data_IF_582816583535
#
_entry.id   IF_582816583535
#
_cell.length_a   1.000
_cell.length_b   1.000
_cell.length_c   1.000
_cell.angle_alpha   90.00
_cell.angle_beta   90.00
_cell.angle_gamma   90.00
#
_symmetry.space_group_name_H-M   'P 1'
#
loop_
_entity.id
_entity.type
_entity.pdbx_description
1 polymer ?
#
# COMPACT_ATOMS: atom_id res chain seq x y z
N UNK A 1 -35.21 -2.47 -3.26
CA UNK A 1 -33.98 -3.00 -1.98
C UNK A 1 -33.41 -1.56 -2.14
N UNK A 2 -33.59 -1.34 -0.34
CA UNK A 2 -32.67 -0.53 -0.12
C UNK A 2 -31.36 -0.64 0.69
N UNK A 3 -30.65 0.12 0.13
CA UNK A 3 -29.35 -0.04 0.68
C UNK A 3 -28.98 0.75 2.20
N UNK A 4 -27.65 0.44 2.68
CA UNK A 4 -27.21 1.03 3.80
C UNK A 4 -26.76 2.38 3.20
N UNK A 5 -26.73 3.74 4.30
CA UNK A 5 -26.38 5.11 3.71
C UNK A 5 -24.81 5.49 4.05
N UNK A 6 -24.15 4.02 4.76
CA UNK A 6 -22.78 4.38 4.55
C UNK A 6 -22.17 3.48 3.63
N UNK A 7 -23.08 2.33 2.28
CA UNK A 7 -22.79 2.03 1.57
C UNK A 7 -22.69 3.40 -0.16
N UNK A 8 -24.12 3.72 0.25
CA UNK A 8 -24.39 4.51 -0.50
C UNK A 8 -23.68 6.32 -0.80
N UNK A 9 -23.17 6.13 0.47
CA UNK A 9 -21.99 7.34 0.54
C UNK A 9 -20.66 7.29 0.51
N UNK A 10 -20.43 5.80 -0.28
CA UNK A 10 -19.06 5.39 -0.42
C UNK A 10 -18.64 5.76 -1.71
N UNK A 11 -17.48 6.74 -1.97
CA UNK A 11 -16.85 6.51 -3.64
C UNK A 11 -16.57 5.22 -4.12
N UNK A 12 -16.84 5.17 -5.38
CA UNK A 12 -16.32 4.29 -6.24
C UNK A 12 -14.86 3.94 -5.84
N UNK A 13 -14.09 2.76 -6.28
CA UNK A 13 -12.77 2.81 -6.26
C UNK A 13 -12.41 3.64 -7.61
N UNK A 14 -11.22 3.90 -7.03
CA UNK A 14 -10.70 4.85 -8.13
C UNK A 14 -9.74 4.05 -9.24
N UNK A 15 -9.65 3.12 -9.20
CA UNK A 15 -8.86 2.61 -10.01
C UNK A 15 -9.85 1.58 -10.89
N UNK A 16 -11.02 1.23 -10.49
CA UNK A 16 -12.31 0.86 -11.23
C UNK A 16 -12.58 2.66 -12.26
N UNK A 17 -12.95 3.46 -11.76
CA UNK A 17 -13.05 4.98 -11.85
C UNK A 17 -12.72 4.76 -13.51
N UNK A 18 -11.43 5.25 -13.18
CA UNK A 18 -10.23 5.38 -14.03
C UNK A 18 -10.03 4.57 -15.14
N UNK A 19 -10.38 2.86 -14.93
CA UNK A 19 -10.45 2.16 -16.06
C UNK A 19 -11.76 2.19 -16.75
N UNK A 20 -12.68 2.90 -16.42
CA UNK A 20 -13.60 2.89 -16.94
C UNK A 20 -13.61 4.54 -18.46
N UNK A 21 -12.85 4.63 -18.03
CA UNK A 21 -12.28 5.80 -19.65
C UNK A 21 -11.84 4.69 -20.10
N UNK A 22 -10.93 3.45 -20.60
CA UNK A 22 -10.02 3.02 -21.08
C UNK A 22 -11.45 2.59 -22.62
N UNK A 23 -12.31 2.16 -22.09
CA UNK A 23 -13.52 1.62 -23.07
C UNK A 23 -14.23 2.40 -24.02
N UNK A 24 -13.96 3.65 -23.40
CA UNK A 24 -14.00 5.16 -24.11
C UNK A 24 -12.92 5.66 -25.12
N UNK A 25 -12.16 4.83 -25.34
CA UNK A 25 -11.02 5.55 -26.36
C UNK A 25 -11.33 4.94 -27.77
N UNK A 26 -11.35 5.90 -28.53
CA UNK A 26 -11.40 5.48 -30.14
C UNK A 26 -10.25 5.31 -30.73
N UNK A 27 -9.02 5.24 -30.53
CA UNK A 27 -7.54 5.63 -31.16
C UNK A 27 -7.15 3.84 -30.83
N UNK A 28 -6.19 3.97 -31.56
CA UNK A 28 -5.68 2.29 -31.79
C UNK A 28 -4.01 2.43 -31.28
N UNK A 29 -3.56 3.36 -30.42
CA UNK A 29 -2.39 3.71 -29.83
C UNK A 29 -2.23 2.68 -28.47
N UNK A 30 -1.01 2.22 -27.78
CA UNK A 30 -1.29 1.43 -26.98
C UNK A 30 -1.21 2.19 -25.88
N UNK A 31 -1.85 1.63 -24.46
CA UNK A 31 -2.12 2.36 -23.43
C UNK A 31 -0.68 2.73 -22.75
N UNK A 32 -0.62 3.45 -22.14
CA UNK A 32 0.70 3.46 -20.91
C UNK A 32 -0.80 3.31 -19.58
N UNK A 33 -0.19 2.42 -19.30
CA UNK A 33 -1.14 1.74 -17.83
C UNK A 33 -0.04 2.40 -16.13
N UNK A 34 -0.63 3.37 -15.82
CA UNK A 34 0.12 3.67 -14.91
C UNK A 34 -0.51 3.90 -13.70
N UNK A 35 -2.14 3.06 -13.55
CA UNK A 35 -2.60 3.69 -12.34
C UNK A 35 -2.69 2.41 -11.37
N UNK A 36 -2.34 1.16 -11.77
CA UNK A 36 -2.29 0.08 -10.49
C UNK A 36 -0.95 -0.26 -10.50
N UNK A 37 -0.48 -0.02 -9.36
CA UNK A 37 0.87 -0.56 -9.02
C UNK A 37 0.93 -2.19 -8.83
N UNK A 38 0.99 -2.43 -9.88
CA UNK A 38 1.23 -4.29 -9.78
C UNK A 38 2.57 -4.44 -10.77
N UNK A 39 3.55 -5.31 -10.35
CA UNK A 39 4.21 -5.83 -10.93
C UNK A 39 4.60 -6.00 -12.53
N UNK A 40 5.43 -4.83 -13.09
CA UNK A 40 5.25 -5.57 -14.74
C UNK A 40 6.44 -6.83 -15.06
N UNK A 41 6.48 -7.46 -14.11
CA UNK A 41 7.34 -9.08 -14.56
C UNK A 41 6.71 -9.70 -13.64
N UNK A 42 7.02 -11.30 -14.01
CA UNK A 42 6.30 -12.58 -13.16
C UNK A 42 6.79 -13.01 -12.08
N UNK A 43 6.54 -14.00 -11.03
CA UNK A 43 6.75 -13.92 -10.25
C UNK A 43 7.91 -15.22 -10.54
N UNK A 44 9.27 -15.34 -9.64
CA UNK A 44 10.18 -16.21 -9.49
C UNK A 44 9.98 -17.47 -10.23
N UNK A 45 10.57 -18.41 -10.51
CA UNK A 45 10.20 -19.98 -11.14
C UNK A 45 10.25 -20.60 -9.64
N UNK A 46 10.59 -20.61 -9.00
CA UNK A 46 10.78 -21.64 -7.54
C UNK A 46 9.31 -21.04 -6.87
N UNK A 47 8.56 -19.91 -6.96
CA UNK A 47 7.08 -19.32 -6.49
C UNK A 47 6.10 -20.23 -7.06
N UNK A 48 6.64 -20.08 -9.20
CA UNK A 48 5.20 -20.89 -10.09
C UNK A 48 5.42 -22.04 -9.45
N UNK A 49 6.67 -23.10 -9.65
CA UNK A 49 6.95 -24.20 -9.39
C UNK A 49 6.08 -24.76 -8.23
N UNK A 50 6.10 -24.23 -7.04
CA UNK A 50 5.54 -24.53 -5.95
C UNK A 50 3.76 -24.01 -5.30
N UNK A 51 3.43 -23.09 -6.45
CA UNK A 51 1.61 -22.90 -6.59
C UNK A 51 1.95 -24.53 -7.63
N UNK A 52 2.16 -25.07 -8.33
CA UNK A 52 1.58 -25.95 -9.26
C UNK A 52 1.78 -27.16 -8.54
N UNK A 53 2.81 -27.40 -7.65
CA UNK A 53 2.90 -28.62 -6.75
C UNK A 53 1.57 -28.43 -5.80
N UNK A 54 1.70 -27.42 -5.13
CA UNK A 54 0.60 -27.07 -3.64
C UNK A 54 -0.53 -27.62 -4.69
N UNK A 55 -1.09 -27.18 -5.50
CA UNK A 55 -2.26 -27.49 -6.07
C UNK A 55 -2.81 -29.00 -6.52
N UNK A 56 -1.82 -29.75 -6.21
CA UNK A 56 -1.93 -31.37 -6.89
C UNK A 56 -1.72 -31.84 -5.25
N UNK A 57 -1.39 -31.06 -4.27
CA UNK A 57 -1.80 -31.98 -3.15
C UNK A 57 -2.58 -32.73 -2.94
N UNK A 58 -3.11 -33.67 -1.81
CA UNK A 58 -4.32 -33.97 -1.51
C UNK A 58 -5.33 -33.74 -0.98
N UNK A 59 -4.53 -32.51 -0.14
CA UNK A 59 -5.31 -31.55 0.62
C UNK A 59 -5.31 -30.26 0.44
N UNK A 60 -4.64 -29.88 -0.64
CA UNK A 60 -4.84 -28.19 -1.72
C UNK A 60 -6.29 -27.89 -1.27
N UNK A 61 -7.42 -28.50 -1.66
CA UNK A 61 -8.34 -27.79 -0.92
C UNK A 61 -9.06 -27.57 0.15
N UNK A 62 -8.33 -27.65 0.95
CA UNK A 62 -9.28 -27.98 2.58
C UNK A 62 -8.57 -26.36 3.08
N UNK A 63 -9.12 -26.04 4.06
CA UNK A 63 -8.81 -24.74 4.99
C UNK A 63 -7.51 -25.08 5.56
N UNK A 64 -6.62 -23.57 5.59
CA UNK A 64 -5.65 -23.98 6.00
C UNK A 64 -5.59 -23.30 7.29
N UNK A 65 -5.12 -23.83 8.82
CA UNK A 65 -5.29 -23.28 9.75
C UNK A 65 -5.47 -21.50 9.92
N UNK A 66 -6.24 -21.46 10.68
CA UNK A 66 -7.07 -20.07 10.56
C UNK A 66 -5.89 -18.99 10.64
N UNK A 67 -4.95 -18.73 11.41
CA UNK A 67 -3.48 -17.85 11.65
C UNK A 67 -3.01 -17.73 10.35
N UNK A 68 -2.92 -18.79 9.78
CA UNK A 68 -2.13 -18.88 8.81
C UNK A 68 -1.22 -20.44 8.70
N UNK A 69 -0.23 -20.74 7.37
CA UNK A 69 0.82 -21.84 7.36
C UNK A 69 1.60 -21.73 8.71
N UNK A 70 1.69 -22.68 9.86
CA UNK A 70 2.98 -22.30 10.48
C UNK A 70 4.20 -21.81 9.77
N UNK A 71 4.77 -22.78 8.99
CA UNK A 71 5.53 -22.78 7.93
C UNK A 71 5.92 -21.48 7.79
N UNK A 72 5.40 -20.64 6.94
CA UNK A 72 4.81 -19.46 6.68
C UNK A 72 4.97 -18.32 7.63
N UNK A 73 4.30 -18.52 8.75
CA UNK A 73 4.30 -17.32 9.86
C UNK A 73 5.96 -17.28 10.40
N UNK A 74 6.50 -18.38 10.44
CA UNK A 74 7.63 -18.71 11.02
C UNK A 74 8.79 -18.10 10.03
N UNK A 75 8.38 -18.61 8.65
CA UNK A 75 9.73 -17.51 8.09
C UNK A 75 9.88 -16.33 7.84
N UNK A 76 8.27 -15.73 7.83
CA UNK A 76 8.13 -14.46 8.09
C UNK A 76 8.41 -14.06 9.08
N UNK A 77 8.07 -14.00 10.54
CA UNK A 77 8.78 -13.85 11.44
C UNK A 77 10.41 -13.47 11.39
N UNK A 78 10.84 -14.71 10.72
CA UNK A 78 12.71 -14.80 10.80
C UNK A 78 12.77 -13.60 9.74
N UNK A 79 11.73 -13.59 8.58
CA UNK A 79 12.36 -12.63 7.62
C UNK A 79 12.73 -11.12 8.48
N UNK A 80 11.25 -10.75 8.89
CA UNK A 80 11.41 -9.59 9.75
C UNK A 80 12.46 -9.68 10.88
N UNK A 81 12.52 -9.80 11.53
CA UNK A 81 13.73 -10.32 12.59
C UNK A 81 14.85 -9.77 11.74
N UNK A 82 15.30 -10.50 10.91
CA UNK A 82 16.70 -9.94 10.46
C UNK A 82 16.72 -8.86 9.74
N UNK A 83 15.38 -8.50 8.76
CA UNK A 83 15.44 -7.32 8.52
C UNK A 83 15.09 -5.80 9.50
N UNK A 84 14.72 -5.79 10.48
CA UNK A 84 14.61 -5.13 11.65
C UNK A 84 14.99 -5.40 12.89
N UNK A 85 16.38 -6.41 13.23
CA UNK A 85 17.33 -6.80 14.39
C UNK A 85 16.44 -6.58 15.50
N UNK A 86 15.62 -7.77 15.40
CA UNK A 86 14.80 -7.38 16.62
C UNK A 86 14.30 -9.46 16.37
N UNK A 87 13.72 -9.82 17.58
CA UNK A 87 13.09 -11.27 18.03
C UNK A 87 11.55 -11.11 17.89
N UNK A 88 11.26 -11.54 16.76
CA UNK A 88 9.82 -11.73 16.61
C UNK A 88 9.54 -13.43 16.23
N UNK A 89 8.52 -13.67 16.53
CA UNK A 89 8.22 -15.25 16.54
C UNK A 89 6.77 -14.99 15.89
N UNK A 90 6.62 -16.43 15.42
CA UNK A 90 5.32 -16.85 14.41
C UNK A 90 4.21 -16.43 15.08
N UNK A 91 4.13 -16.09 16.19
CA UNK A 91 2.66 -16.02 17.28
C UNK A 91 2.35 -14.43 16.80
N UNK A 92 3.60 -13.79 16.58
CA UNK A 92 2.94 -12.27 16.24
C UNK A 92 2.65 -12.01 15.06
N UNK A 93 2.62 -13.11 14.70
CA UNK A 93 2.34 -13.05 12.82
C UNK A 93 0.78 -13.69 12.57
N UNK A 94 -0.34 -12.92 12.07
CA UNK A 94 -1.41 -13.36 10.94
C UNK A 94 -1.48 -13.20 9.67
N UNK A 95 -1.35 -14.21 8.88
CA UNK A 95 -1.26 -14.52 7.20
C UNK A 95 -3.21 -13.77 7.40
N UNK A 96 -3.39 -12.96 6.09
CA UNK A 96 -4.42 -12.63 5.82
C UNK A 96 -4.24 -12.67 4.09
N UNK A 97 -5.55 -12.23 3.48
CA UNK A 97 -5.84 -12.52 1.94
C UNK A 97 -5.21 -11.14 1.69
N UNK A 98 -4.20 -10.69 1.81
CA UNK A 98 -3.81 -9.43 1.37
C UNK A 98 -3.43 -8.14 2.21
N UNK A 99 -2.88 -7.19 2.04
CA UNK A 99 -2.40 -5.81 2.89
C UNK A 99 -4.24 -5.03 3.09
N UNK A 100 -4.87 -5.28 2.08
CA UNK A 100 -6.30 -4.65 2.30
C UNK A 100 -6.84 -5.52 3.47
N UNK A 101 -6.95 -6.59 3.29
CA UNK A 101 -7.96 -7.64 4.49
C UNK A 101 -7.16 -7.52 5.65
N UNK A 102 -5.99 -7.15 6.19
CA UNK A 102 -4.87 -7.00 7.19
C UNK A 102 -5.69 -5.51 7.68
N UNK A 103 -5.74 -4.60 6.86
CA UNK A 103 -6.25 -3.45 7.56
C UNK A 103 -7.64 -3.41 7.91
N UNK A 104 -8.58 -3.97 7.31
CA UNK A 104 -9.78 -3.98 7.20
C UNK A 104 -9.81 -4.64 8.54
N UNK A 105 -9.41 -6.29 8.84
CA UNK A 105 -10.03 -6.72 10.30
C UNK A 105 -9.23 -6.12 11.49
N UNK A 106 -7.64 -5.27 11.24
CA UNK A 106 -7.37 -4.59 12.09
C UNK A 106 -8.01 -3.27 12.73
N UNK A 107 -8.57 -2.94 11.57
CA UNK A 107 -9.31 -1.55 11.71
C UNK A 107 -10.72 -1.80 12.60
N UNK A 108 -11.38 -3.04 12.51
CA UNK A 108 -12.38 -3.23 13.03
C UNK A 108 -12.27 -4.02 14.12
N UNK A 109 -11.56 -4.20 14.77
CA UNK A 109 -10.85 -4.98 15.79
C UNK A 109 -10.72 -3.53 16.87
N UNK A 110 -10.30 -2.41 16.49
CA UNK A 110 -9.71 -1.41 17.06
C UNK A 110 -10.90 -0.16 17.71
N UNK A 111 -12.08 -0.39 16.24
CA UNK A 111 -12.80 0.82 16.40
C UNK A 111 -14.11 0.60 16.34
N UNK A 112 -15.02 1.49 16.96
CA UNK A 112 -16.47 1.14 16.77
C UNK A 112 -17.31 2.58 15.88
N UNK A 113 -18.41 2.25 15.26
CA UNK A 113 -19.21 3.61 14.67
C UNK A 113 -19.25 4.80 15.80
N UNK A 114 -18.34 6.12 14.71
CA UNK A 114 -18.35 7.60 15.73
C UNK A 114 -17.24 7.69 16.73
N UNK A 115 -15.91 6.48 16.76
CA UNK A 115 -14.93 6.66 16.95
C UNK A 115 -13.89 7.41 15.93
N UNK A 116 -12.63 7.85 15.82
CA UNK A 116 -11.68 8.63 14.80
C UNK A 116 -10.58 7.95 15.17
N UNK A 117 -10.08 8.08 13.52
CA UNK A 117 -9.35 7.29 13.49
C UNK A 117 -8.47 8.76 12.45
N UNK A 118 -6.79 9.00 12.69
CA UNK A 118 -5.95 9.67 11.97
C UNK A 118 -5.00 8.88 10.74
N UNK A 119 -5.60 9.77 9.51
CA UNK A 119 -5.01 9.52 8.36
C UNK A 119 -3.55 10.20 7.81
N UNK A 120 -2.70 10.04 7.44
CA UNK A 120 -1.68 11.03 6.75
C UNK A 120 -2.02 11.14 5.32
N UNK A 121 -2.15 12.40 4.83
CA UNK A 121 -2.34 12.70 3.77
C UNK A 121 -0.84 12.90 2.68
N UNK A 122 -0.93 13.08 1.25
CA UNK A 122 -2.47 12.12 1.02
C UNK A 122 -2.17 10.47 1.38
N UNK A 123 -3.40 9.95 1.46
CA UNK A 123 -3.55 9.03 2.42
C UNK A 123 -3.77 7.47 1.12
N UNK A 124 -3.78 6.52 1.70
CA UNK A 124 -4.21 5.29 0.46
C UNK A 124 -5.21 4.96 1.17
N UNK A 125 -6.58 5.37 -0.04
CA UNK A 125 -7.59 5.70 -0.17
C UNK A 125 -8.82 4.02 0.38
N UNK A 126 -8.02 3.10 0.37
CA UNK A 126 -9.05 1.55 0.93
C UNK A 126 -9.01 2.10 2.85
N UNK A 127 -8.03 2.66 3.07
CA UNK A 127 -7.85 2.85 4.35
C UNK A 127 -9.03 3.90 4.63
N UNK A 128 -9.14 4.82 3.94
CA UNK A 128 -10.25 6.07 4.62
C UNK A 128 -11.43 5.10 4.16
N UNK A 129 -11.94 4.76 2.91
CA UNK A 129 -12.77 4.18 2.42
C UNK A 129 -13.43 3.05 3.51
N UNK A 130 -12.72 2.64 4.37
CA UNK A 130 -13.09 1.09 5.53
C UNK A 130 -13.35 1.67 6.14
N UNK A 131 -12.63 2.71 6.36
CA UNK A 131 -13.02 3.57 7.90
C UNK A 131 -14.51 4.44 8.06
N UNK A 132 -14.36 4.84 6.76
CA UNK A 132 -15.67 5.28 6.65
C UNK A 132 -17.04 4.64 6.39
N UNK A 133 -16.63 3.38 5.78
CA UNK A 133 -17.33 1.97 5.39
C UNK A 133 -18.13 1.60 7.08
N UNK A 134 -17.40 1.67 8.17
CA UNK A 134 -17.26 1.32 9.17
C UNK A 134 -18.10 1.68 10.68
N UNK A 135 -17.64 3.50 9.71
CA UNK A 135 -18.63 4.51 10.25
C UNK A 135 -17.57 5.25 11.41
N UNK A 136 -16.33 4.83 10.93
CA UNK A 136 -14.87 5.51 11.61
C UNK A 136 -15.26 7.19 11.08
N UNK A 137 -14.90 8.09 12.65
CA UNK A 137 -14.66 9.41 11.65
C UNK A 137 -13.36 9.63 11.14
N UNK A 138 -13.13 9.93 9.83
CA UNK A 138 -11.82 9.59 9.35
C UNK A 138 -11.40 11.38 9.63
N UNK A 139 -10.01 11.87 9.95
CA UNK A 139 -9.12 12.90 10.19
C UNK A 139 -7.92 12.70 9.46
N UNK A 140 -7.67 13.54 8.79
CA UNK A 140 -6.26 13.42 7.96
C UNK A 140 -5.52 14.77 8.19
N UNK A 141 -4.18 14.50 8.50
CA UNK A 141 -2.93 15.47 9.17
C UNK A 141 -2.31 15.66 7.45
N UNK A 142 -2.08 16.40 6.95
CA UNK A 142 -1.99 17.34 6.35
C UNK A 142 0.45 17.45 6.66
N UNK A 143 1.01 16.65 5.80
CA UNK A 143 2.53 16.97 6.24
C UNK A 143 3.06 17.95 5.61
N UNK A 144 4.54 18.23 5.73
CA UNK A 144 4.58 19.90 5.41
C UNK A 144 5.06 19.23 3.94
N UNK A 145 6.36 20.46 3.14
CA UNK A 145 6.13 20.08 1.70
C UNK A 145 7.11 19.44 1.08
N UNK A 146 7.75 18.56 2.18
CA UNK A 146 8.77 16.99 2.23
C UNK A 146 7.48 15.67 2.16
N UNK A 147 6.10 15.94 1.99
CA UNK A 147 5.56 14.86 2.47
C UNK A 147 5.29 13.85 4.05
N UNK A 148 6.67 14.12 4.47
CA UNK A 148 6.72 13.64 5.66
C UNK A 148 5.75 14.07 7.07
N UNK A 149 5.21 13.36 7.72
CA UNK A 149 4.44 13.95 9.21
C UNK A 149 5.54 14.56 10.03
N UNK A 150 4.72 14.83 10.57
CA UNK A 150 4.93 15.48 12.39
C UNK A 150 4.14 14.88 13.34
N UNK A 151 4.35 14.52 14.51
CA UNK A 151 3.93 13.51 15.44
C UNK A 151 3.77 14.92 16.09
N UNK A 152 4.47 16.00 16.44
CA UNK A 152 3.73 17.25 17.25
C UNK A 152 2.33 18.09 16.31
N UNK A 153 2.38 17.95 15.52
CA UNK A 153 1.16 18.29 14.38
C UNK A 153 0.37 17.10 14.99
N UNK A 154 0.55 16.02 14.49
CA UNK A 154 -0.55 14.87 14.50
C UNK A 154 -1.42 14.81 16.35
N UNK A 155 -0.36 15.47 17.22
CA UNK A 155 -1.02 15.28 18.39
C UNK A 155 -2.16 16.22 18.94
N UNK A 156 -1.53 17.84 17.81
CA UNK A 156 -2.65 18.60 18.11
C UNK A 156 -3.96 18.32 17.67
N UNK A 157 -4.35 17.38 16.61
CA UNK A 157 -5.26 16.65 15.95
C UNK A 157 -6.07 15.64 16.70
N UNK A 158 -5.50 14.99 17.94
CA UNK A 158 -6.30 13.86 18.77
C UNK A 158 -7.11 14.15 19.55
N UNK A 159 -8.01 13.53 19.49
CA UNK A 159 -9.19 13.38 20.50
C UNK A 159 -9.40 12.04 21.45
N UNK A 160 -10.00 12.48 22.53
CA UNK A 160 -10.64 11.25 23.67
C UNK A 160 -11.12 10.31 22.69
N UNK A 161 -11.55 10.07 21.40
CA UNK A 161 -12.21 9.62 20.31
C UNK A 161 -11.66 8.81 19.69
N UNK A 162 -10.28 9.33 19.17
CA UNK A 162 -8.97 8.60 18.25
C UNK A 162 -8.82 7.45 19.04
N UNK A 163 -8.59 6.35 18.06
CA UNK A 163 -8.64 4.89 18.66
C UNK A 163 -6.83 4.64 17.84
N UNK A 164 -7.00 4.87 16.26
CA UNK A 164 -5.74 5.00 15.78
C UNK A 164 -4.83 5.94 14.88
N UNK A 165 -3.94 5.90 14.72
CA UNK A 165 -3.06 6.19 13.50
C UNK A 165 -2.56 5.69 12.57
N UNK A 166 -2.46 6.06 11.35
CA UNK A 166 -1.98 4.98 10.58
C UNK A 166 -1.17 5.70 9.24
N UNK A 167 0.27 4.99 9.61
CA UNK A 167 1.15 5.46 8.31
C UNK A 167 1.48 4.75 7.14
N UNK A 168 1.88 5.13 6.01
CA UNK A 168 2.39 4.21 4.95
C UNK A 168 3.39 4.19 4.85
N UNK A 169 4.75 3.67 5.05
CA UNK A 169 5.59 3.82 4.41
C UNK A 169 6.39 2.34 3.87
N UNK A 170 7.13 2.96 2.81
CA UNK A 170 7.19 3.83 1.46
C UNK A 170 5.36 4.28 1.21
N UNK A 171 5.60 5.37 1.21
CA UNK A 171 4.08 5.75 0.92
C UNK A 171 3.52 5.47 -0.16
N UNK A 172 1.85 5.30 -0.29
CA UNK A 172 0.99 5.20 -1.41
C UNK A 172 0.24 6.51 -1.43
N UNK A 173 0.17 7.71 -2.21
CA UNK A 173 0.22 7.63 -3.67
C UNK A 173 1.88 8.36 -3.75
N UNK A 174 2.47 8.81 -2.59
CA UNK A 174 3.60 9.67 -2.59
C UNK A 174 5.32 8.79 -3.32
N UNK A 175 5.20 7.65 -2.78
CA UNK A 175 6.69 7.00 -2.55
C UNK A 175 7.91 7.30 -1.73
N UNK A 176 7.34 8.23 -0.67
CA UNK A 176 8.32 8.46 0.24
C UNK A 176 8.26 7.44 1.51
N UNK A 177 9.55 7.49 1.52
CA UNK A 177 9.93 6.88 2.84
C UNK A 177 9.98 7.44 4.13
N UNK A 178 9.40 7.42 5.18
CA UNK A 178 8.56 7.89 6.48
C UNK A 178 10.30 8.16 7.37
N UNK A 179 11.07 9.12 7.45
CA UNK A 179 11.84 8.99 8.30
C UNK A 179 11.94 8.27 9.98
N UNK A 180 12.89 7.13 9.88
CA UNK A 180 13.14 6.79 11.06
C UNK A 180 12.38 7.10 12.63
N UNK A 181 13.13 8.06 12.78
CA UNK A 181 12.91 8.95 13.92
C UNK A 181 11.52 9.55 13.83
N UNK A 182 10.71 10.02 12.85
CA UNK A 182 9.46 10.64 13.10
C UNK A 182 8.68 8.92 12.96
N UNK A 183 8.48 7.67 12.59
CA UNK A 183 8.14 6.95 13.13
C UNK A 183 7.55 6.54 14.35
N UNK A 184 9.33 6.79 15.38
CA UNK A 184 9.30 6.42 16.37
C UNK A 184 8.25 7.21 17.27
N UNK A 185 8.61 9.15 16.76
CA UNK A 185 7.65 9.91 17.17
C UNK A 185 6.06 9.52 17.45
N UNK A 186 5.73 8.56 16.67
CA UNK A 186 4.47 8.70 16.19
C UNK A 186 4.11 7.49 17.01
N UNK A 187 4.82 6.24 17.17
CA UNK A 187 4.89 4.79 18.21
C UNK A 187 4.87 6.13 19.93
N UNK A 188 5.63 6.20 19.63
CA UNK A 188 5.86 7.31 21.40
C UNK A 188 4.49 8.24 21.69
N UNK A 189 4.09 8.65 20.07
CA UNK A 189 2.48 9.79 20.63
C UNK A 189 1.39 8.60 20.73
N UNK A 190 1.41 7.66 20.11
CA UNK A 190 0.69 6.16 20.18
C UNK A 190 0.46 5.71 21.77
N UNK A 191 1.83 5.53 22.33
CA UNK A 191 2.12 5.25 23.86
C UNK A 191 1.16 6.23 24.69
N UNK A 192 1.15 7.09 24.51
CA UNK A 192 0.95 8.44 25.70
C UNK A 192 -0.23 8.30 25.61
N UNK A 193 -1.21 8.15 24.21
CA UNK A 193 -2.77 8.39 24.41
C UNK A 193 -3.44 7.02 24.22
N UNK A 194 -2.75 6.14 24.56
CA UNK A 194 -3.19 4.83 24.81
C UNK A 194 -3.80 4.76 23.41
N UNK A 195 -3.78 4.57 22.20
CA UNK A 195 -4.32 4.54 21.27
C UNK A 195 -3.13 3.63 20.15
N UNK A 196 -3.09 3.08 18.74
CA UNK A 196 -3.23 2.49 18.28
C UNK A 196 -2.04 2.94 17.32
N UNK A 197 -0.59 2.30 16.76
CA UNK A 197 0.16 3.15 15.47
C UNK A 197 -0.10 1.87 14.71
N UNK A 198 -1.18 1.88 13.18
CA UNK A 198 -0.51 0.96 12.11
C UNK A 198 0.59 1.73 11.26
N UNK A 199 1.35 0.47 11.13
CA UNK A 199 2.43 1.51 9.89
C UNK A 199 2.21 0.01 9.08
N UNK A 200 2.05 0.74 7.87
CA UNK A 200 1.35 0.37 6.58
C UNK A 200 3.16 -0.32 5.59
N UNK A 201 2.97 -1.39 5.47
CA UNK A 201 4.98 -1.41 5.18
C UNK A 201 4.81 -2.32 3.81
N UNK A 202 3.51 -2.57 3.31
CA UNK A 202 3.34 -2.93 1.90
C UNK A 202 4.61 -2.93 0.93
N UNK A 203 5.42 -1.32 0.97
CA UNK A 203 6.54 -1.48 0.08
C UNK A 203 7.69 -1.32 0.64
N UNK A 204 7.93 -1.84 2.30
CA UNK A 204 9.15 -1.98 2.55
C UNK A 204 10.44 -2.35 1.95
N UNK A 205 10.69 -3.23 0.98
CA UNK A 205 11.53 -3.85 0.27
C UNK A 205 12.06 -2.56 -0.75
N UNK A 206 11.16 -1.91 -1.03
CA UNK A 206 11.23 -0.61 -2.13
C UNK A 206 11.67 0.23 -1.08
N UNK A 207 12.02 0.67 0.46
CA UNK A 207 12.12 1.76 0.84
C UNK A 207 13.41 2.67 0.42
N UNK A 208 13.89 3.47 0.52
CA UNK A 208 15.18 4.41 0.42
C UNK A 208 16.42 3.65 1.51
N UNK A 209 17.32 3.91 1.01
CA UNK A 209 18.53 3.37 1.82
C UNK A 209 18.85 4.59 3.38
N UNK A 210 18.57 5.51 3.11
CA UNK A 210 18.60 6.83 3.94
C UNK A 210 18.15 6.84 5.22
N UNK A 211 16.78 6.59 4.69
CA UNK A 211 16.05 6.27 5.86
C UNK A 211 16.25 5.59 6.98
N UNK A 212 16.70 4.05 6.43
CA UNK A 212 16.36 2.70 6.69
C UNK A 212 15.41 2.47 7.39
N UNK A 213 15.53 1.08 8.19
CA UNK A 213 14.26 0.69 9.21
C UNK A 213 14.04 1.03 10.38
N UNK A 214 12.56 1.01 10.50
CA UNK A 214 12.37 1.69 12.24
C UNK A 214 13.00 0.51 13.18
N UNK A 215 13.08 0.79 14.39
CA UNK A 215 14.16 0.03 15.31
C UNK A 215 12.75 -0.54 16.39
N UNK A 216 11.37 -0.30 15.63
CA UNK A 216 9.96 -0.59 17.03
C UNK A 216 9.92 -1.70 17.67
N UNK A 217 10.12 -3.00 16.68
CA UNK A 217 10.68 -4.09 17.24
C UNK A 217 11.31 -4.69 18.31
N UNK A 218 12.42 -3.79 18.28
CA UNK A 218 13.31 -4.03 19.44
C UNK A 218 13.03 -3.77 20.60
N UNK A 219 12.52 -2.77 21.03
CA UNK A 219 11.57 -2.40 21.87
C UNK A 219 10.43 -3.31 22.88
N UNK A 220 10.50 -3.51 23.78
CA UNK A 220 10.19 -4.49 24.55
C UNK A 220 8.64 -4.14 24.72
N UNK A 221 7.98 -3.19 24.63
CA UNK A 221 6.81 -2.99 24.58
C UNK A 221 5.86 -2.52 23.62
N UNK A 222 6.51 -3.00 22.35
CA UNK A 222 6.43 -2.69 21.00
C UNK A 222 4.84 -3.26 20.64
N UNK A 223 4.55 -4.50 21.66
CA UNK A 223 3.40 -5.14 21.24
C UNK A 223 2.37 -4.51 21.60
N UNK A 224 2.18 -3.52 22.63
CA UNK A 224 0.72 -2.83 23.40
C UNK A 224 0.36 -1.50 22.56
N UNK A 225 1.23 -1.06 20.91
CA UNK A 225 0.61 -0.21 20.34
C UNK A 225 1.18 0.11 19.08
N UNK A 226 1.81 -0.88 18.42
CA UNK A 226 2.21 -0.85 16.91
C UNK A 226 1.74 -2.39 16.84
N UNK A 227 1.45 -1.96 15.36
CA UNK A 227 0.38 -2.68 14.48
C UNK A 227 1.19 -2.74 13.22
N UNK A 228 2.00 -3.58 13.15
CA UNK A 228 2.44 -3.46 11.08
C UNK A 228 1.75 -4.40 9.96
N UNK A 229 1.43 -3.93 8.85
CA UNK A 229 0.71 -4.44 7.72
C UNK A 229 1.96 -4.64 6.52
N UNK A 230 1.95 -5.84 6.11
CA UNK A 230 2.74 -6.52 5.61
C UNK A 230 1.73 -6.87 4.08
N UNK A 231 2.76 -6.84 2.88
CA UNK A 231 1.73 -7.61 1.53
C UNK A 231 3.20 -8.43 0.88
N UNK A 232 2.94 -9.50 0.78
CA UNK A 232 3.55 -10.23 -0.34
C UNK A 232 3.40 -10.14 -1.83
N UNK A 233 2.47 -9.65 -2.14
CA UNK A 233 2.16 -8.32 -3.33
C UNK A 233 2.98 -8.46 -4.01
N UNK A 234 3.99 -7.25 -3.91
CA UNK A 234 5.29 -6.57 -4.37
C UNK A 234 6.16 -7.19 -4.00
N UNK A 235 6.44 -8.18 -2.94
CA UNK A 235 7.73 -8.41 -2.84
C UNK A 235 8.28 -9.80 -3.79
N UNK A 236 7.14 -10.25 -4.23
CA UNK A 236 7.11 -11.57 -5.03
C UNK A 236 6.91 -11.52 -6.33
N UNK A 237 5.38 -10.37 -6.48
CA UNK A 237 4.68 -10.49 -8.24
C UNK A 237 3.78 -10.76 -7.83
N UNK A 238 3.13 -11.56 -6.78
CA UNK A 238 1.91 -12.19 -6.90
C UNK A 238 0.37 -11.33 -5.82
N UNK A 239 0.57 -10.59 -6.95
CA UNK A 239 -0.55 -9.54 -6.18
C UNK A 239 -2.44 -10.25 -6.55
N UNK A 240 -2.11 -11.49 -7.49
CA UNK A 240 -3.08 -12.13 -7.70
C UNK A 240 -3.87 -13.45 -6.71
N UNK A 241 -2.60 -13.54 -6.15
CA UNK A 241 -2.95 -15.18 -5.01
C UNK A 241 -3.32 -14.79 -3.73
N UNK A 242 -3.24 -13.04 -3.38
CA UNK A 242 -4.29 -12.44 -2.26
C UNK A 242 -3.11 -13.16 -1.18
N UNK A 243 -2.12 -12.46 -0.68
CA UNK A 243 -1.57 -12.87 0.47
C UNK A 243 -1.24 -11.15 0.94
N UNK A 244 -0.68 -11.10 2.39
CA UNK A 244 -0.55 -10.54 3.25
C UNK A 244 -0.44 -10.77 4.46
N UNK A 245 -0.06 -10.18 5.67
CA UNK A 245 0.09 -10.31 6.83
C UNK A 245 0.25 -9.27 8.26
N UNK A 246 -0.69 -9.24 9.17
CA UNK A 246 -0.60 -8.36 10.25
C UNK A 246 0.71 -8.83 11.12
N UNK A 247 1.52 -8.17 11.42
CA UNK A 247 1.89 -8.05 12.73
C UNK A 247 2.10 -7.44 14.07
N UNK A 248 1.99 -8.02 15.21
CA UNK A 248 1.14 -7.24 16.26
C UNK A 248 1.02 -8.36 17.47
N UNK A 249 1.44 -7.66 18.73
CA UNK A 249 0.60 -8.25 20.32
C UNK A 249 -0.35 -9.70 20.04
N UNK A 250 -0.07 -9.99 21.03
CA UNK A 250 -0.66 -11.38 21.30
C UNK A 250 -2.41 -10.56 21.55
N UNK A 251 -2.70 -9.67 21.80
CA UNK A 251 -4.34 -9.32 22.15
C UNK A 251 -4.62 -8.76 20.58
N UNK A 252 -4.15 -8.01 19.34
CA UNK A 252 -4.88 -7.98 18.35
C UNK A 252 -4.84 -8.91 17.59
N UNK A 253 -3.54 -9.82 17.44
CA UNK A 253 -3.57 -10.98 16.35
C UNK A 253 -5.24 -11.47 16.98
N UNK A 254 -5.39 -12.28 18.00
CA UNK A 254 -6.64 -12.54 19.04
C UNK A 254 -7.95 -11.83 18.12
N UNK A 255 -7.62 -10.59 18.47
CA UNK A 255 -9.23 -9.64 17.97
C UNK A 255 -8.96 -10.07 16.58
N UNK A 256 -8.06 -10.07 15.91
CA UNK A 256 -8.30 -9.94 14.69
C UNK A 256 -8.62 -11.61 13.68
N UNK A 257 -8.28 -12.39 14.46
CA UNK A 257 -8.63 -14.05 14.52
C UNK A 257 -10.43 -14.13 14.44
N UNK A 258 -10.88 -13.34 15.17
CA UNK A 258 -12.73 -13.64 15.48
C UNK A 258 -13.05 -12.88 13.90
N UNK A 259 -12.59 -11.56 13.59
CA UNK A 259 -13.16 -10.70 12.83
C UNK A 259 -12.58 -11.97 10.83
N UNK A 260 -11.46 -12.05 10.98
CA UNK A 260 -10.80 -12.85 9.94
C UNK A 260 -11.86 -14.24 9.68
N UNK A 261 -12.22 -14.89 10.86
CA UNK A 261 -13.20 -15.93 10.67
C UNK A 261 -14.40 -15.68 10.54
N UNK A 262 -15.03 -14.50 10.10
CA UNK A 262 -16.39 -14.17 9.62
C UNK A 262 -16.18 -13.73 8.47
N UNK A 263 -14.95 -13.57 7.75
CA UNK A 263 -15.11 -12.59 6.75
C UNK A 263 -14.50 -13.74 5.86
N UNK A 264 -13.40 -14.60 6.27
CA UNK A 264 -12.94 -14.83 4.95
C UNK A 264 -12.75 -16.63 5.83
N UNK A 265 -12.73 -17.35 6.63
CA UNK A 265 -12.16 -18.34 7.59
C UNK A 265 -10.48 -18.40 7.94
N UNK A 266 -9.92 -18.17 6.86
CA UNK A 266 -8.46 -18.32 6.61
C UNK A 266 -7.95 -17.70 5.24
N UNK A 267 -6.71 -16.72 4.88
CA UNK A 267 -6.06 -16.83 3.94
C UNK A 267 -6.06 -17.42 2.70
N UNK A 268 -6.10 -17.50 1.25
CA UNK A 268 -5.91 -18.57 0.56
C UNK A 268 -4.52 -19.47 0.47
N UNK A 269 -5.05 -21.15 0.36
CA UNK A 269 -4.01 -21.40 0.49
C UNK A 269 -2.77 -21.63 -0.36
N UNK A 270 -3.09 -21.51 -1.65
CA UNK A 270 -2.19 -20.86 -2.80
C UNK A 270 -0.95 -19.94 -2.58
N UNK A 271 -1.98 -18.72 -1.98
CA UNK A 271 -1.29 -17.66 -2.07
C UNK A 271 -0.33 -17.52 -0.43
N UNK A 272 -0.66 -18.59 0.45
CA UNK A 272 0.26 -18.41 1.42
C UNK A 272 1.59 -19.35 0.55
N UNK A 273 1.30 -20.65 0.21
CA UNK A 273 2.14 -21.26 -0.71
C UNK A 273 3.26 -20.36 -1.09
N UNK A 274 2.82 -19.50 -2.18
CA UNK A 274 3.38 -19.04 -2.69
C UNK A 274 4.29 -17.78 -2.43
N UNK A 275 3.78 -17.17 -1.11
CA UNK A 275 4.55 -16.60 -0.39
C UNK A 275 5.73 -17.27 0.43
N UNK A 276 5.71 -18.31 0.94
CA UNK A 276 6.75 -19.12 1.45
C UNK A 276 7.45 -19.79 0.81
N UNK A 277 7.53 -19.65 -0.31
CA UNK A 277 8.53 -20.18 -1.85
C UNK A 277 9.45 -18.89 -1.28
N UNK A 278 8.56 -17.49 -1.82
CA UNK A 278 9.01 -16.63 -1.99
C UNK A 278 10.01 -16.53 -0.88
N UNK A 279 9.58 -16.46 0.12
CA UNK A 279 10.69 -16.09 1.28
C UNK A 279 11.44 -17.08 1.54
N UNK A 280 11.74 -18.27 0.83
CA UNK A 280 12.54 -19.73 1.12
C UNK A 280 13.56 -19.46 0.08
N UNK A 281 12.82 -19.28 -1.31
CA UNK A 281 13.82 -19.68 -2.48
C UNK A 281 14.10 -18.39 -3.15
N UNK A 282 13.34 -17.19 -3.42
CA UNK A 282 13.25 -15.88 -4.22
C UNK A 282 13.84 -14.43 -3.51
N UNK A 283 14.68 -14.81 -2.43
CA UNK A 283 15.56 -13.68 -2.26
C UNK A 283 16.58 -12.91 -3.33
N UNK A 284 17.24 -13.51 -4.00
CA UNK A 284 18.20 -13.00 -4.56
C UNK A 284 17.25 -12.43 -6.21
N UNK A 285 16.35 -13.13 -6.34
CA UNK A 285 15.26 -12.58 -7.38
C UNK A 285 14.50 -11.57 -6.61
N UNK A 286 14.10 -11.26 -5.57
CA UNK A 286 13.72 -9.71 -4.60
C UNK A 286 14.68 -9.03 -5.02
N UNK A 287 15.91 -8.96 -4.90
CA UNK A 287 16.60 -8.11 -4.74
C UNK A 287 17.34 -7.54 -6.12
N UNK A 288 16.93 -8.40 -7.48
CA UNK A 288 17.03 -7.88 -8.17
C UNK A 288 15.80 -7.27 -8.79
N UNK A 289 14.32 -7.44 -8.55
CA UNK A 289 13.50 -6.49 -8.64
C UNK A 289 13.19 -5.44 -7.87
N UNK A 290 14.25 -5.02 -6.56
CA UNK A 290 14.43 -3.69 -5.94
C UNK A 290 14.93 -2.97 -6.99
N UNK A 291 16.46 -3.75 -7.24
CA UNK A 291 17.27 -2.97 -8.14
C UNK A 291 16.97 -2.22 -9.62
N UNK A 292 15.72 -3.55 -9.94
CA UNK A 292 15.09 -2.81 -10.99
C UNK A 292 14.48 -1.80 -11.08
N UNK A 293 13.56 -1.79 -10.00
CA UNK A 293 12.48 -0.38 -9.73
C UNK A 293 12.96 0.55 -9.03
N UNK A 294 14.70 0.51 -8.95
CA UNK A 294 15.08 1.53 -8.55
C UNK A 294 15.64 2.35 -9.80
N UNK A 295 16.04 1.54 -10.62
CA UNK A 295 17.06 2.11 -11.72
C UNK A 295 15.55 2.30 -13.04
N UNK A 296 14.00 2.10 -12.85
CA UNK A 296 12.93 2.48 -13.52
C UNK A 296 12.73 3.83 -12.90
N UNK A 297 12.75 4.03 -11.53
CA UNK A 297 12.29 5.45 -10.69
C UNK A 297 13.83 6.50 -11.25
N UNK A 298 14.91 5.97 -11.19
CA UNK A 298 16.15 7.10 -11.81
C UNK A 298 15.68 7.49 -13.54
N UNK A 299 15.61 6.82 -14.26
CA UNK A 299 14.87 7.05 -15.48
C UNK A 299 13.70 7.37 -15.81
N UNK A 300 12.72 7.32 -14.41
CA UNK A 300 11.74 8.03 -14.58
C UNK A 300 11.75 9.80 -14.15
N UNK A 301 12.48 9.71 -13.04
CA UNK A 301 13.22 11.39 -12.73
C UNK A 301 13.84 11.92 -14.07
N UNK A 302 14.59 11.05 -14.59
CA UNK A 302 15.48 11.66 -15.61
C UNK A 302 14.53 12.46 -16.74
N UNK A 303 13.29 11.67 -17.20
CA UNK A 303 12.97 12.15 -18.28
C UNK A 303 11.93 13.36 -17.97
N UNK A 304 11.30 13.17 -16.39
CA UNK A 304 10.60 14.00 -16.34
C UNK A 304 10.95 15.55 -15.51
N UNK A 305 12.84 15.26 -15.81
CA UNK A 305 13.52 16.29 -15.24
C UNK A 305 12.97 17.77 -15.70
N UNK A 306 12.91 17.87 -17.17
CA UNK A 306 12.17 19.15 -17.97
C UNK A 306 11.07 19.27 -17.93
N UNK A 307 10.09 18.78 -16.86
CA UNK A 307 8.84 19.08 -17.24
C UNK A 307 7.67 19.32 -18.40
N UNK A 308 8.27 17.62 -19.05
CA UNK A 308 7.82 17.89 -19.97
C UNK A 308 5.78 18.03 -20.31
N UNK A 309 5.60 18.94 -21.18
CA UNK A 309 4.22 19.42 -21.06
C UNK A 309 3.42 20.60 -19.94
N UNK A 310 4.85 20.73 -18.82
CA UNK A 310 4.46 21.23 -17.39
C UNK A 310 4.20 20.49 -16.46
N UNK A 311 4.61 19.13 -16.35
CA UNK A 311 4.06 18.17 -15.76
C UNK A 311 5.11 18.13 -14.56
N UNK A 312 5.17 18.45 -13.38
CA UNK A 312 6.36 18.40 -12.23
C UNK A 312 6.13 16.94 -11.21
N UNK A 313 7.34 16.48 -11.13
CA UNK A 313 7.88 15.71 -10.12
C UNK A 313 8.02 15.71 -8.60
N UNK A 314 6.56 16.09 -7.87
CA UNK A 314 6.93 16.84 -6.26
C UNK A 314 7.42 15.36 -5.68
N UNK A 315 7.57 14.24 -5.76
CA UNK A 315 7.99 13.13 -4.78
C UNK A 315 7.50 11.88 -5.53
N UNK A 316 8.65 10.48 -5.23
CA UNK A 316 9.25 10.17 -6.22
C UNK A 316 9.59 8.89 -5.20
N UNK A 317 9.05 7.39 -5.37
CA UNK A 317 9.94 6.39 -4.17
C UNK A 317 9.40 5.31 -4.83
N UNK A 318 9.68 3.86 -4.45
CA UNK A 318 8.82 2.58 -4.10
C UNK A 318 8.46 2.68 -5.83
N UNK A 319 7.18 2.63 -5.91
CA UNK A 319 6.55 2.20 -7.26
C UNK A 319 6.17 3.10 -7.95
N UNK A 320 5.99 5.17 -7.40
CA UNK A 320 5.09 5.60 -7.67
C UNK A 320 5.60 7.54 -8.11
N UNK A 321 5.06 7.90 -8.42
CA UNK A 321 5.29 9.37 -8.62
C UNK A 321 4.27 9.93 -8.28
N UNK A 322 4.52 11.03 -7.21
CA UNK A 322 3.48 11.78 -7.26
C UNK A 322 3.40 13.11 -8.37
N UNK A 323 3.03 13.17 -8.80
CA UNK A 323 3.08 14.42 -10.15
C UNK A 323 2.09 15.61 -9.78
N UNK A 324 2.61 16.56 -10.25
CA UNK A 324 1.70 18.03 -10.24
C UNK A 324 1.59 18.20 -11.90
N UNK A 325 -0.11 18.50 -12.52
CA UNK A 325 -0.36 18.39 -13.67
C UNK A 325 -0.17 20.40 -14.03
N UNK A 326 -0.24 20.35 -15.53
CA UNK A 326 -0.33 21.99 -15.61
C UNK A 326 -0.96 22.55 -15.23
N UNK A 327 -2.29 22.46 -15.54
CA UNK A 327 -3.87 22.50 -15.03
C UNK A 327 -4.93 22.34 -14.56
N UNK A 328 -4.19 23.78 -13.59
CA UNK A 328 -4.88 24.15 -12.89
C UNK A 328 -5.91 24.84 -12.94
N UNK A 329 -6.54 25.10 -13.98
CA UNK A 329 -7.87 25.49 -14.28
C UNK A 329 -8.58 24.58 -14.26
N UNK A 330 -8.53 23.24 -14.76
CA UNK A 330 -9.13 22.02 -15.03
C UNK A 330 -9.29 21.54 -13.70
N UNK A 331 -10.52 20.41 -13.48
CA UNK A 331 -10.10 19.67 -12.36
C UNK A 331 -9.73 18.36 -12.82
N UNK A 332 -8.48 17.44 -12.01
CA UNK A 332 -7.93 16.70 -11.86
C UNK A 332 -8.49 15.59 -13.00
N UNK A 333 -9.92 15.51 -12.38
CA UNK A 333 -10.59 13.66 -13.01
C UNK A 333 -10.53 14.75 -14.50
N UNK A 334 -10.76 15.84 -14.81
CA UNK A 334 -10.80 16.56 -16.53
C UNK A 334 -9.59 16.08 -16.98
N UNK A 335 -8.39 16.22 -16.26
CA UNK A 335 -7.15 16.21 -16.79
C UNK A 335 -7.04 14.65 -17.32
N UNK A 336 -7.48 14.12 -16.20
CA UNK A 336 -7.39 12.34 -16.26
C UNK A 336 -7.47 11.70 -17.47
N UNK A 337 -9.08 12.35 -17.67
CA UNK A 337 -10.22 11.88 -19.09
C UNK A 337 -9.40 12.27 -20.34
N UNK A 338 -8.62 13.57 -19.98
CA UNK A 338 -7.93 13.86 -21.39
C UNK A 338 -6.38 13.38 -21.80
N UNK A 339 -6.07 12.53 -20.91
CA UNK A 339 -4.83 12.11 -20.48
C UNK A 339 -5.29 10.70 -21.20
N UNK A 340 -6.17 10.23 -20.73
CA UNK A 340 -6.41 8.61 -21.55
C UNK A 340 -6.68 8.27 -22.63
N UNK A 341 -8.01 9.48 -22.73
CA UNK A 341 -8.55 9.40 -24.43
C UNK A 341 -8.14 9.94 -25.32
N UNK A 342 -6.95 11.41 -25.49
CA UNK A 342 -6.44 11.51 -26.09
C UNK A 342 -5.19 11.37 -26.42
N UNK A 343 -4.37 11.32 -25.17
CA UNK A 343 -2.80 10.68 -25.23
C UNK A 343 -2.48 9.36 -24.87
N UNK A 344 -3.42 8.69 -24.34
CA UNK A 344 -3.52 7.06 -24.03
C UNK A 344 -2.60 7.01 -22.74
N UNK A 345 -2.49 7.95 -21.58
CA UNK A 345 -1.63 8.05 -20.44
C UNK A 345 -2.79 7.66 -19.47
N UNK A 346 -3.10 6.12 -18.36
CA UNK A 346 -3.79 5.90 -17.51
C UNK A 346 -2.97 6.30 -16.43
N UNK A 347 -4.15 6.90 -15.61
CA UNK A 347 -2.77 7.81 -13.87
C UNK A 347 -4.27 7.68 -13.43
N UNK A 348 -4.07 7.80 -12.05
CA UNK A 348 -5.11 8.00 -11.09
C UNK A 348 -4.98 9.52 -10.60
N UNK A 349 -5.98 9.96 -10.26
CA UNK A 349 -6.11 11.62 -9.86
C UNK A 349 -5.97 11.78 -8.23
N UNK A 350 -5.15 12.67 -8.36
CA UNK A 350 -4.90 13.07 -6.59
C UNK A 350 -5.85 13.07 -5.89
N UNK A 351 -7.26 13.54 -5.96
CA UNK A 351 -8.22 13.37 -5.72
C UNK A 351 -9.06 12.13 -4.56
N UNK A 352 -8.15 11.12 -5.31
CA UNK A 352 -8.09 9.82 -4.41
C UNK A 352 -7.63 9.77 -3.27
N UNK A 353 -6.71 10.12 -3.10
CA UNK A 353 -5.74 10.10 -1.96
C UNK A 353 -5.82 11.43 -0.95
N UNK A 354 -6.40 12.68 -1.64
CA UNK A 354 -6.38 13.77 -0.60
C UNK A 354 -7.94 14.15 -0.52
N UNK A 355 -8.62 15.13 0.24
CA UNK A 355 -9.62 15.60 0.31
C UNK A 355 -9.61 16.93 -0.38
N UNK A 356 -8.47 17.23 -0.77
CA UNK A 356 -8.76 18.74 -2.00
C UNK A 356 -8.17 18.15 -3.62
N UNK A 357 -8.61 19.30 -4.42
CA UNK A 357 -8.10 19.06 -5.67
C UNK A 357 -6.80 19.82 -5.41
N UNK A 358 -5.70 19.24 -5.51
CA UNK A 358 -4.63 20.03 -5.27
C UNK A 358 -3.51 20.08 -6.48
N UNK A 359 -3.96 19.50 -8.25
CA UNK A 359 -3.87 19.32 -9.11
C UNK A 359 -2.62 18.02 -8.84
N UNK A 360 -2.92 17.21 -8.67
CA UNK A 360 -2.51 16.31 -8.16
C UNK A 360 -2.14 14.91 -9.03
N UNK A 361 -1.31 14.39 -9.77
CA UNK A 361 -1.21 12.83 -10.20
C UNK A 361 -0.77 11.66 -9.77
N UNK A 362 -1.44 10.28 -9.11
CA UNK A 362 -0.31 9.41 -8.80
C UNK A 362 -0.30 8.76 -10.32
N UNK A 363 0.73 8.71 -10.19
CA UNK A 363 1.91 7.54 -11.85
C UNK A 363 2.50 6.54 -11.17
N UNK A 364 2.29 4.99 -11.74
CA UNK A 364 2.88 4.22 -11.09
C UNK A 364 3.99 3.84 -11.68
N UNK A 365 5.48 3.96 -11.96
CA UNK A 365 6.04 4.01 -13.26
C UNK A 365 6.91 2.78 -13.04
N UNK A 366 6.59 2.04 -11.91
CA UNK A 366 6.58 0.40 -11.96
C UNK A 366 6.38 -0.29 -12.58
N UNK A 367 4.90 -0.10 -13.55
CA UNK A 367 4.31 -1.08 -14.27
C UNK A 367 4.72 -0.63 -15.84
N UNK A 368 5.87 -0.08 -16.05
CA UNK A 368 6.88 0.33 -17.61
C UNK A 368 7.71 -0.37 -17.53
N UNK A 369 7.55 -0.35 -18.64
CA UNK A 369 9.05 -1.18 -19.20
C UNK A 369 9.84 0.31 -19.39
N UNK A 370 11.14 0.19 -19.53
CA UNK A 370 11.97 1.69 -19.79
C UNK A 370 12.06 1.94 -21.11
N UNK A 371 10.99 1.89 -22.16
CA UNK A 371 10.78 1.97 -23.38
C UNK A 371 9.83 2.92 -23.46
N UNK A 372 8.77 2.27 -22.47
CA UNK A 372 7.59 3.06 -22.02
C UNK A 372 7.74 4.03 -21.56
N UNK A 373 8.72 4.66 -20.59
CA UNK A 373 8.57 5.74 -19.70
C UNK A 373 9.18 6.87 -20.81
N UNK A 374 10.02 6.94 -21.48
CA UNK A 374 10.41 7.46 -22.63
C UNK A 374 9.35 8.01 -23.52
N UNK A 375 8.27 6.73 -23.57
CA UNK A 375 7.47 7.17 -24.67
C UNK A 375 6.00 8.21 -23.88
N UNK A 376 6.17 7.58 -22.57
CA UNK A 376 5.54 8.39 -21.67
C UNK A 376 5.98 10.03 -22.08
N UNK A 377 7.01 10.33 -21.86
CA UNK A 377 7.60 11.81 -21.82
C UNK A 377 6.96 12.34 -22.96
N UNK A 378 7.10 11.92 -24.25
CA UNK A 378 6.49 12.56 -25.74
C UNK A 378 5.08 12.63 -25.36
N UNK A 379 4.10 11.70 -24.98
CA UNK A 379 2.77 11.95 -24.84
C UNK A 379 2.67 12.90 -23.56
N UNK A 380 3.20 13.07 -22.73
CA UNK A 380 2.98 14.10 -21.41
C UNK A 380 3.33 15.73 -22.26
N UNK A 381 4.38 15.80 -23.22
CA UNK A 381 4.30 16.89 -23.83
C UNK A 381 3.55 17.62 -25.04
N UNK A 382 2.51 16.01 -25.59
CA UNK A 382 1.90 16.76 -26.09
C UNK A 382 0.29 17.25 -25.47
N UNK A 383 0.89 17.29 -23.98
CA UNK A 383 -0.68 17.59 -23.37
C UNK A 383 -1.14 18.72 -23.59
N UNK A 384 0.11 19.65 -23.47
CA UNK A 384 0.14 21.36 -23.55
C UNK A 384 -0.95 22.12 -24.12
#
# INVERSE_FOLDING_TARGET
>A
MRFSERVENLVHSPIGAAHALVGLRTNSRALLDLSQAAPSFPPADAVIERIAQAAHEPDAGRYPPQPGLPALREEFANDLSRGYEADLSAESVLITAGCNQAFCIVASALTSPGDEALLIAPFYFNHDMWLRLEGVNVRHLNPGPDLVPDPEHAESLLTDKTRLITLVSPGNPTGVTIPKDVIHGFADLARRHDIALIVDETYRSFRDEINGTHELFANADWTDHVISLHSFSKDFAIPGYRCGAVVGGAGIITESLKILDCVAISAPRIGQEAALAGLMHAQEWRAKQVTRIRELEKKFLAVMHDQPGGFEVVASGAYFGWVRHPRADLATSEVVRRLVLEHDVLVIPGTAFTAKDDAMLRMSFANLEPAQIEELTRRLAEFA
#
